data_IF_036810292393
#
_entry.id   IF_036810292393
#
_cell.length_a   1.000
_cell.length_b   1.000
_cell.length_c   1.000
_cell.angle_alpha   90.00
_cell.angle_beta   90.00
_cell.angle_gamma   90.00
#
_symmetry.space_group_name_H-M   'P 1'
#
loop_
_entity.id
_entity.type
_entity.pdbx_description
1 polymer ?
#
# COMPACT_ATOMS: atom_id res chain seq x y z
N UNK A 1 -13.05 -15.03 9.67
CA UNK A 1 -11.93 -14.07 10.14
C UNK A 1 -11.45 -13.46 8.94
N UNK A 2 -10.92 -11.86 9.00
CA UNK A 2 -10.70 -11.38 7.89
C UNK A 2 -9.53 -11.67 7.67
N UNK A 3 -8.32 -11.12 6.74
CA UNK A 3 -6.99 -11.50 6.43
C UNK A 3 -6.04 -10.57 7.13
N UNK A 4 -6.54 -9.66 7.91
CA UNK A 4 -5.88 -9.57 9.00
C UNK A 4 -5.74 -9.99 10.27
N UNK A 5 -6.85 -10.11 10.97
CA UNK A 5 -6.96 -10.88 11.79
C UNK A 5 -5.99 -12.57 12.00
N UNK A 6 -6.16 -12.91 10.87
CA UNK A 6 -5.21 -14.05 10.31
C UNK A 6 -3.94 -13.76 10.09
N UNK A 7 -3.82 -13.05 9.99
CA UNK A 7 -1.98 -12.43 9.98
C UNK A 7 -1.39 -12.43 11.45
N UNK A 8 -2.17 -11.86 11.79
CA UNK A 8 -1.92 -12.25 13.78
C UNK A 8 -2.10 -13.24 14.41
N UNK A 9 -3.09 -13.78 13.97
CA UNK A 9 -2.83 -15.02 14.37
C UNK A 9 -2.29 -16.44 14.17
N UNK A 10 -1.81 -16.37 12.90
CA UNK A 10 -0.40 -16.79 12.29
C UNK A 10 0.74 -16.71 12.73
N UNK A 11 1.21 -15.31 12.95
CA UNK A 11 2.04 -14.82 13.25
C UNK A 11 2.68 -14.53 14.68
N UNK A 12 1.98 -15.12 15.92
CA UNK A 12 1.95 -15.20 17.07
C UNK A 12 3.54 -15.33 17.51
N UNK A 13 4.44 -15.54 17.33
CA UNK A 13 5.88 -16.15 18.11
C UNK A 13 6.60 -14.82 17.07
N UNK A 14 6.17 -13.64 16.29
CA UNK A 14 7.10 -13.04 15.65
C UNK A 14 6.49 -11.70 15.76
N UNK A 15 7.34 -10.31 15.58
CA UNK A 15 6.40 -9.48 14.92
C UNK A 15 6.23 -9.28 13.89
N UNK A 16 5.50 -8.19 13.56
CA UNK A 16 4.87 -8.05 12.51
C UNK A 16 5.43 -6.41 12.07
N UNK A 17 5.56 -6.27 10.64
CA UNK A 17 5.80 -4.83 10.54
C UNK A 17 4.62 -4.57 9.02
N UNK A 18 4.07 -3.38 9.16
CA UNK A 18 3.52 -2.80 8.60
C UNK A 18 4.04 -1.53 8.30
N UNK A 19 4.00 -0.83 6.99
CA UNK A 19 4.76 0.46 6.40
C UNK A 19 3.32 1.02 5.69
N UNK A 20 3.25 2.46 5.65
CA UNK A 20 2.80 3.09 4.81
C UNK A 20 3.36 3.99 4.25
N UNK A 21 2.83 3.84 3.03
CA UNK A 21 3.48 4.86 1.82
C UNK A 21 1.75 5.90 1.34
N UNK A 22 2.23 7.14 0.40
CA UNK A 22 1.15 7.64 -0.49
C UNK A 22 1.38 7.47 -1.92
N UNK A 23 0.23 6.52 -2.31
CA UNK A 23 -0.45 6.15 -3.20
C UNK A 23 0.25 7.39 -4.75
N UNK A 24 1.10 7.63 -5.06
CA UNK A 24 1.02 8.36 -6.18
C UNK A 24 2.25 9.22 -6.36
N UNK A 25 3.33 9.10 -4.94
CA UNK A 25 4.55 9.58 -4.46
C UNK A 25 5.49 8.56 -4.78
N UNK A 26 6.51 8.79 -5.36
CA UNK A 26 7.32 9.85 -6.00
C UNK A 26 6.44 9.91 -7.33
N UNK A 27 6.01 9.39 -7.92
CA UNK A 27 5.32 9.45 -9.49
C UNK A 27 4.01 8.81 -9.50
N UNK A 28 3.14 8.83 -10.26
CA UNK A 28 2.37 8.19 -10.86
C UNK A 28 1.77 7.23 -10.54
N UNK A 29 2.81 5.81 -11.54
CA UNK A 29 2.83 4.85 -11.95
C UNK A 29 3.65 3.76 -11.01
N UNK A 30 4.33 4.83 -9.86
CA UNK A 30 5.05 4.53 -8.82
C UNK A 30 4.73 3.47 -7.84
N UNK A 31 3.09 3.23 -8.02
CA UNK A 31 2.40 2.75 -6.98
C UNK A 31 2.75 1.17 -6.58
N UNK A 32 2.83 0.47 -7.89
CA UNK A 32 2.68 -0.65 -8.00
C UNK A 32 4.35 -1.16 -8.38
N UNK A 33 4.82 -0.34 -8.16
CA UNK A 33 6.32 -0.60 -8.12
C UNK A 33 6.49 -0.89 -6.47
N UNK A 34 6.61 0.25 -5.79
CA UNK A 34 6.72 0.55 -4.40
C UNK A 34 6.06 -0.88 -3.72
N UNK A 35 4.61 -1.28 -3.92
CA UNK A 35 3.92 -2.38 -3.26
C UNK A 35 4.54 -3.56 -3.45
N UNK A 36 5.44 -3.86 -5.05
CA UNK A 36 5.98 -4.91 -5.03
C UNK A 36 7.12 -5.45 -4.45
N UNK A 37 8.02 -4.30 -4.52
CA UNK A 37 9.02 -3.93 -3.69
C UNK A 37 8.96 -4.18 -2.38
N UNK A 38 7.88 -3.92 -1.42
CA UNK A 38 7.79 -4.35 0.18
C UNK A 38 7.53 -5.49 -0.14
N UNK A 39 6.72 -6.33 -0.66
CA UNK A 39 6.23 -7.86 -1.00
C UNK A 39 7.65 -8.44 -1.25
N UNK A 40 8.68 -8.05 -2.01
CA UNK A 40 9.50 -8.90 -1.96
C UNK A 40 10.66 -8.54 -0.74
N UNK A 41 10.74 -7.28 0.04
CA UNK A 41 11.28 -7.35 1.30
C UNK A 41 10.59 -7.74 2.25
N UNK A 42 10.16 -8.80 2.27
CA UNK A 42 8.95 -9.19 3.77
C UNK A 42 7.98 -8.62 4.51
N UNK A 43 7.80 -7.21 4.19
CA UNK A 43 6.96 -6.33 4.81
C UNK A 43 5.10 -6.99 4.91
N UNK A 44 5.06 -7.19 6.17
CA UNK A 44 4.07 -8.52 6.16
C UNK A 44 2.45 -7.49 5.65
N UNK A 45 2.44 -5.90 6.00
CA UNK A 45 0.73 -5.12 5.70
C UNK A 45 1.53 -3.93 5.53
N UNK A 46 0.85 -3.31 4.17
CA UNK A 46 0.83 -2.47 3.63
C UNK A 46 -0.20 -1.59 3.52
N UNK A 47 -0.13 0.28 4.10
CA UNK A 47 -0.82 1.02 4.18
C UNK A 47 -0.87 1.90 2.94
N UNK A 48 -1.95 1.58 2.06
CA UNK A 48 -2.14 2.89 0.96
C UNK A 48 -2.70 3.94 1.11
N UNK A 49 -1.99 4.73 1.56
CA UNK A 49 -2.84 6.15 1.52
C UNK A 49 -2.84 6.98 0.38
N UNK A 50 -4.39 7.15 0.54
CA UNK A 50 -4.88 8.41 -0.92
C UNK A 50 -5.07 9.56 -0.42
N UNK A 51 -4.31 10.02 -1.36
CA UNK A 51 -3.78 11.52 -1.45
C UNK A 51 -5.51 12.30 -1.45
N UNK A 52 -5.16 13.37 -0.36
CA UNK A 52 -6.20 14.13 -0.03
C UNK A 52 -5.80 15.30 -0.01
N UNK A 53 -6.94 16.40 -0.67
CA UNK A 53 -6.66 17.69 -0.67
C UNK A 53 -6.50 18.99 0.34
N UNK A 54 -7.30 18.16 1.69
CA UNK A 54 -7.80 19.22 2.89
C UNK A 54 -7.28 18.49 4.06
N UNK A 55 -5.76 17.72 4.09
CA UNK A 55 -5.56 16.51 5.20
C UNK A 55 -4.71 17.44 6.53
N UNK A 56 -5.73 17.55 6.92
CA UNK A 56 -6.38 18.39 8.72
C UNK A 56 -5.35 17.74 9.33
N UNK A 57 -5.16 16.45 9.71
CA UNK A 57 -4.74 15.53 10.72
C UNK A 57 -3.09 14.68 10.12
N UNK A 58 -2.73 15.45 8.85
CA UNK A 58 -1.15 14.74 8.54
C UNK A 58 -0.40 16.08 9.10
N UNK A 59 0.86 15.25 9.44
CA UNK A 59 2.20 16.50 9.54
C UNK A 59 2.46 16.20 8.35
N UNK A 60 3.84 17.43 8.48
CA UNK A 60 4.31 18.15 7.30
C UNK A 60 4.79 17.02 5.89
N UNK A 61 5.35 15.85 6.54
CA UNK A 61 5.86 14.87 5.48
C UNK A 61 5.07 14.07 4.62
N UNK A 62 3.75 13.70 5.04
CA UNK A 62 2.72 13.16 5.25
C UNK A 62 1.96 14.09 3.98
N UNK A 63 1.90 15.57 4.23
CA UNK A 63 0.80 16.46 3.68
C UNK A 63 1.76 16.89 2.67
N UNK A 64 3.32 16.91 2.37
CA UNK A 64 4.03 17.07 1.23
C UNK A 64 4.08 16.03 0.33
N UNK A 65 3.76 15.09 0.44
CA UNK A 65 4.24 13.22 -0.37
C UNK A 65 2.43 13.43 -1.22
N UNK A 66 1.58 13.81 -0.22
CA UNK A 66 -0.03 13.91 -0.78
C UNK A 66 -0.10 15.22 -1.34
N UNK A 67 0.21 15.91 -1.64
CA UNK A 67 0.27 17.19 -2.46
C UNK A 67 1.02 17.20 -3.78
N UNK A 68 2.22 16.21 -3.69
CA UNK A 68 3.07 15.74 -4.57
C UNK A 68 1.87 14.63 -5.22
N UNK A 69 1.81 14.04 -4.77
CA UNK A 69 0.87 12.61 -5.43
C UNK A 69 -0.41 13.67 -6.11
N UNK A 70 -1.60 14.42 -5.62
CA UNK A 70 -2.35 15.25 -6.34
C UNK A 70 -1.96 15.98 -7.68
N UNK A 71 -0.31 16.20 -7.45
CA UNK A 71 0.26 17.22 -8.44
C UNK A 71 0.34 16.24 -10.04
N UNK A 72 0.73 15.06 -9.44
CA UNK A 72 0.60 13.83 -10.40
C UNK A 72 0.00 13.25 -10.99
N UNK A 73 -1.38 13.58 -10.49
CA UNK A 73 -2.43 13.23 -11.45
C UNK A 73 -3.01 11.75 -10.14
N UNK A 74 -3.13 11.45 -9.09
CA UNK A 74 -3.37 10.50 -8.65
C UNK A 74 -5.01 10.74 -7.99
N UNK A 75 -5.63 9.69 -8.43
CA UNK A 75 -6.99 10.03 -7.79
C UNK A 75 -7.57 8.70 -7.23
N UNK A 76 -8.35 8.25 -6.54
CA UNK A 76 -9.26 7.07 -5.97
C UNK A 76 -9.27 5.93 -7.02
N UNK A 77 -9.94 6.49 -8.21
CA UNK A 77 -10.36 5.71 -9.42
C UNK A 77 -8.66 4.82 -10.25
N UNK A 78 -8.12 6.21 -10.23
CA UNK A 78 -6.86 5.64 -10.71
C UNK A 78 -5.44 4.91 -10.08
N UNK A 79 -5.77 4.51 -8.19
CA UNK A 79 -5.50 3.63 -7.25
C UNK A 79 -5.81 2.62 -7.79
N UNK A 80 -7.33 2.34 -7.54
CA UNK A 80 -7.78 1.16 -7.53
C UNK A 80 -7.20 0.31 -8.85
N UNK A 81 -7.56 0.91 -10.03
CA UNK A 81 -6.84 -0.02 -11.54
C UNK A 81 -5.72 -0.12 -11.17
N UNK A 82 -4.73 0.77 -10.35
CA UNK A 82 -3.01 0.23 -10.00
C UNK A 82 -3.25 -1.01 -9.32
N UNK A 83 -3.76 -1.26 -8.18
CA UNK A 83 -4.18 -2.12 -7.33
C UNK A 83 -4.72 -3.30 -7.78
N UNK A 84 -6.00 -2.79 -9.21
CA UNK A 84 -6.22 -4.47 -9.86
C UNK A 84 -5.72 -5.22 -10.31
N UNK A 85 -4.40 -4.06 -11.34
CA UNK A 85 -3.52 -4.78 -12.40
C UNK A 85 -2.41 -5.40 -11.33
N UNK A 86 -1.85 -4.53 -10.19
CA UNK A 86 -1.20 -6.03 -9.49
C UNK A 86 -1.50 -6.79 -8.87
N UNK A 87 -2.64 -7.42 -8.69
CA UNK A 87 -3.51 -8.33 -8.24
C UNK A 87 -3.28 -9.37 -9.05
N UNK A 88 -4.02 -8.87 -10.59
CA UNK A 88 -3.83 -9.92 -11.31
C UNK A 88 -2.47 -10.31 -12.06
N UNK A 89 -1.77 -9.62 -11.52
CA UNK A 89 -0.23 -9.94 -12.15
C UNK A 89 0.07 -11.25 -12.07
N UNK A 90 0.37 -12.54 -12.89
CA UNK A 90 0.85 -13.85 -12.67
C UNK A 90 2.31 -13.70 -12.24
N UNK A 91 2.95 -12.73 -12.03
CA UNK A 91 4.14 -12.96 -11.76
C UNK A 91 4.68 -12.21 -10.70
N UNK A 92 3.41 -11.66 -9.98
CA UNK A 92 3.52 -11.53 -8.42
C UNK A 92 3.21 -12.65 -7.58
N UNK A 93 4.01 -12.78 -6.55
CA UNK A 93 4.32 -13.03 -5.67
C UNK A 93 3.21 -13.09 -4.12
N UNK A 94 2.62 -14.41 -4.20
CA UNK A 94 1.40 -14.55 -3.43
C UNK A 94 0.96 -15.22 -2.22
N UNK A 95 2.51 -15.40 -1.25
CA UNK A 95 2.33 -16.27 -0.48
C UNK A 95 0.64 -15.76 0.36
N UNK A 96 -0.12 -17.00 1.08
CA UNK A 96 -1.57 -16.48 1.23
C UNK A 96 -1.58 -15.94 3.04
N UNK A 97 -0.77 -15.43 3.51
CA UNK A 97 -0.45 -15.40 4.67
C UNK A 97 -0.04 -13.87 5.01
N UNK A 98 0.58 -13.45 3.82
CA UNK A 98 1.33 -12.38 3.62
C UNK A 98 0.61 -11.26 2.47
N UNK A 99 -0.60 -11.66 2.07
CA UNK A 99 -1.59 -10.91 1.26
C UNK A 99 -2.69 -10.31 1.80
N UNK A 100 -2.45 -10.15 3.16
CA UNK A 100 -3.83 -9.43 4.08
C UNK A 100 -4.19 -8.66 4.45
N UNK A 101 -3.24 -7.87 3.62
CA UNK A 101 -3.79 -6.26 3.47
C UNK A 101 -3.86 -5.92 1.84
N UNK A 102 -4.17 -7.32 1.11
CA UNK A 102 -4.83 -6.74 -0.23
C UNK A 102 -6.15 -7.97 -0.31
N UNK A 103 -7.19 -7.28 -0.65
CA UNK A 103 -8.43 -8.08 -0.97
C UNK A 103 -7.87 -9.47 -2.18
#
# INVERSE_FOLDING_TARGET
MNKINALFANNKDRKLLSLYFCAGCPTFEGTGAVIKSMERHGIDMIEVGIPFSDPLADGPVIQSAGTKALKNGMTVKALFGQLKAIKDDPHRWRPVDRSGCFP
#
